data_IF_513694249794
#
_entry.id   IF_513694249794
#
_cell.length_a   1.000
_cell.length_b   1.000
_cell.length_c   1.000
_cell.angle_alpha   90.00
_cell.angle_beta   90.00
_cell.angle_gamma   90.00
#
_symmetry.space_group_name_H-M   'P 1'
#
loop_
_entity.id
_entity.type
_entity.pdbx_description
1 polymer ?
#
# COMPACT_ATOMS: atom_id res chain seq x y z
N UNK A 1 9.65 12.16 -15.37
CA UNK A 1 8.05 11.19 -15.49
C UNK A 1 7.30 12.58 -14.83
N UNK A 2 6.12 12.08 -14.75
CA UNK A 2 4.98 13.36 -14.39
C UNK A 2 4.87 12.59 -12.46
N UNK A 3 4.96 13.63 -11.79
CA UNK A 3 5.24 14.03 -10.37
C UNK A 3 4.24 12.69 -9.94
N UNK A 4 2.82 12.89 -10.63
CA UNK A 4 1.58 11.82 -10.45
C UNK A 4 2.09 10.43 -10.52
N UNK A 5 3.18 9.80 -11.59
CA UNK A 5 3.73 8.69 -11.68
C UNK A 5 4.26 8.77 -10.47
N UNK A 6 5.32 9.25 -10.43
CA UNK A 6 6.35 8.90 -9.33
C UNK A 6 5.54 8.64 -7.58
N UNK A 7 4.59 9.58 -7.32
CA UNK A 7 3.85 9.33 -6.46
C UNK A 7 2.93 7.79 -5.97
N UNK A 8 2.40 7.53 -7.51
CA UNK A 8 2.05 6.12 -7.72
C UNK A 8 2.75 4.67 -7.40
N UNK A 9 3.99 4.83 -8.28
CA UNK A 9 5.41 3.71 -7.88
C UNK A 9 5.83 3.68 -6.73
N UNK A 10 5.76 5.04 -5.58
CA UNK A 10 6.27 4.50 -4.37
C UNK A 10 5.25 4.23 -3.66
N UNK A 11 4.17 4.41 -3.75
CA UNK A 11 2.89 3.70 -3.00
C UNK A 11 2.88 2.21 -3.52
N UNK A 12 2.79 1.71 -4.43
CA UNK A 12 3.05 0.22 -5.03
C UNK A 12 4.29 0.01 -4.35
N UNK A 13 4.94 0.33 -4.22
CA UNK A 13 6.17 -0.33 -3.67
C UNK A 13 6.13 -0.39 -2.47
N UNK A 14 6.04 0.53 -1.67
CA UNK A 14 5.50 0.63 -0.46
C UNK A 14 4.65 -0.96 0.04
N UNK A 15 3.51 -0.92 -0.57
CA UNK A 15 2.73 -1.17 -0.76
C UNK A 15 2.68 -2.93 -0.75
N UNK A 16 3.62 -3.34 -1.91
CA UNK A 16 4.23 -4.67 -2.41
C UNK A 16 4.93 -4.90 -1.03
N UNK A 17 5.76 -4.01 -0.55
CA UNK A 17 6.82 -4.48 0.68
C UNK A 17 6.43 -5.00 1.96
N UNK A 18 4.89 -3.84 1.79
CA UNK A 18 4.43 -4.52 2.99
C UNK A 18 3.76 -5.39 3.38
N UNK A 19 2.65 -5.85 1.99
CA UNK A 19 1.84 -6.62 1.92
C UNK A 19 3.03 -8.21 1.87
N UNK A 20 4.09 -8.08 1.29
CA UNK A 20 4.87 -9.43 1.17
C UNK A 20 5.70 -9.74 2.68
N UNK A 21 6.16 -8.73 3.27
CA UNK A 21 6.32 -8.48 4.77
C UNK A 21 5.58 -9.23 5.87
N UNK A 22 4.05 -8.63 5.59
CA UNK A 22 3.02 -9.83 6.54
C UNK A 22 2.07 -10.79 6.04
N UNK A 23 3.34 -11.23 4.79
CA UNK A 23 2.60 -12.38 4.52
C UNK A 23 3.54 -13.47 4.57
N UNK A 24 4.96 -13.31 4.28
CA UNK A 24 6.13 -14.30 3.92
C UNK A 24 6.31 -15.37 5.12
N UNK A 25 5.74 -14.89 6.17
CA UNK A 25 5.87 -16.43 7.52
C UNK A 25 4.75 -16.57 8.05
N UNK A 26 3.58 -16.54 7.10
CA UNK A 26 2.57 -17.46 6.84
C UNK A 26 2.72 -18.99 6.71
N UNK A 27 2.22 -19.85 7.56
CA UNK A 27 2.15 -21.43 7.17
C UNK A 27 0.74 -21.85 6.46
N UNK A 28 0.15 -20.83 5.67
CA UNK A 28 -0.94 -21.22 4.75
C UNK A 28 -0.61 -21.91 3.45
N UNK A 29 -1.22 -22.34 3.15
CA UNK A 29 -1.72 -22.44 1.25
C UNK A 29 -1.34 -21.92 0.56
N UNK A 30 -0.60 -21.95 -0.25
CA UNK A 30 -0.16 -21.02 -1.19
C UNK A 30 -1.21 -20.18 -2.04
N UNK A 31 -2.33 -20.78 -2.34
CA UNK A 31 -3.60 -20.06 -2.87
C UNK A 31 -4.17 -19.16 -1.75
N UNK A 32 -3.99 -19.57 -0.82
CA UNK A 32 -4.78 -18.30 1.18
C UNK A 32 -3.50 -17.69 0.91
N UNK A 33 -2.29 -17.79 0.92
CA UNK A 33 -1.31 -17.02 1.03
C UNK A 33 -1.27 -15.73 -0.21
N UNK A 34 -1.50 -15.97 -1.04
CA UNK A 34 -1.85 -14.85 -2.37
C UNK A 34 -3.07 -14.26 -2.20
N UNK A 35 -4.03 -14.73 -1.83
CA UNK A 35 -5.24 -13.95 -1.18
C UNK A 35 -5.12 -13.37 0.04
N UNK A 36 -4.36 -13.52 0.75
CA UNK A 36 -3.80 -12.58 2.08
C UNK A 36 -3.09 -11.40 1.82
N UNK A 37 -1.53 -11.70 0.19
CA UNK A 37 -1.05 -10.84 0.19
C UNK A 37 -1.49 -9.87 -0.48
N UNK A 38 -2.72 -9.83 -1.26
CA UNK A 38 -3.56 -9.01 -2.10
C UNK A 38 -4.34 -8.75 -1.18
N UNK A 39 -5.52 -8.70 0.03
CA UNK A 39 -5.46 -7.72 1.31
C UNK A 39 -5.16 -7.09 1.36
N UNK A 40 -3.38 -7.43 1.78
CA UNK A 40 -2.89 -6.80 2.63
C UNK A 40 -1.80 -5.93 1.88
N UNK A 41 -1.69 -6.11 0.76
CA UNK A 41 -1.55 -5.16 -0.64
C UNK A 41 -2.37 -4.24 -0.72
N UNK A 42 -3.65 -4.04 -1.14
CA UNK A 42 -4.65 -3.02 -1.38
C UNK A 42 -4.98 -2.55 -0.03
N UNK A 43 -4.75 -2.65 1.30
CA UNK A 43 -5.12 -2.42 2.25
C UNK A 43 -4.07 -1.11 2.51
N UNK A 44 -2.60 -1.40 2.34
CA UNK A 44 -1.84 -0.68 2.83
C UNK A 44 -1.37 0.31 1.80
N UNK A 45 -2.18 -0.11 0.66
CA UNK A 45 -2.29 1.45 -0.40
C UNK A 45 -3.29 2.31 -0.06
N UNK A 46 -4.52 1.92 -0.04
CA UNK A 46 -5.42 2.32 0.60
C UNK A 46 -5.44 3.44 1.93
N UNK A 47 -4.73 2.94 2.80
CA UNK A 47 -4.38 3.80 3.96
C UNK A 47 -3.09 5.14 3.02
N UNK A 48 -1.83 4.60 2.81
CA UNK A 48 -1.29 5.35 2.10
C UNK A 48 -1.92 6.94 1.65
N UNK A 49 -2.83 6.44 0.76
CA UNK A 49 -3.45 7.43 -0.15
C UNK A 49 -4.51 8.30 0.72
N UNK A 50 -4.94 7.72 1.80
CA UNK A 50 -5.85 8.23 3.23
C UNK A 50 -4.72 9.59 3.29
N UNK A 51 -4.10 8.78 4.08
CA UNK A 51 -3.02 9.39 4.66
C UNK A 51 -2.64 10.73 3.75
N UNK A 52 -1.65 10.71 2.70
CA UNK A 52 -1.67 11.09 1.32
C UNK A 52 -3.15 12.47 1.27
N UNK A 53 -3.79 12.22 1.15
CA UNK A 53 -5.59 12.62 1.22
C UNK A 53 -5.55 13.78 2.63
N UNK A 54 -5.60 13.22 3.68
CA UNK A 54 -5.23 13.69 4.79
C UNK A 54 -4.47 14.85 4.89
N UNK A 55 -2.68 14.48 4.38
CA UNK A 55 -2.23 15.49 4.68
C UNK A 55 -2.49 16.84 4.03
N UNK A 56 -2.97 16.38 2.77
CA UNK A 56 -3.21 17.57 1.32
C UNK A 56 -4.21 18.29 2.30
N UNK A 57 -5.07 18.22 2.15
CA UNK A 57 -6.26 18.56 3.17
C UNK A 57 -6.10 19.85 4.29
N UNK A 58 -5.14 19.11 5.27
CA UNK A 58 -4.62 19.63 6.31
C UNK A 58 -3.43 20.75 5.66
N UNK A 59 -2.81 20.55 4.42
CA UNK A 59 -1.99 21.75 4.25
C UNK A 59 -2.88 22.50 3.66
N UNK A 60 -4.25 22.02 3.11
CA UNK A 60 -4.80 23.19 2.85
C UNK A 60 -5.92 24.20 3.50
N UNK A 61 -5.85 23.59 5.06
CA UNK A 61 -6.68 24.30 6.50
C UNK A 61 -5.77 25.21 6.90
N UNK A 62 -4.17 24.94 7.00
CA UNK A 62 -3.32 25.69 7.84
C UNK A 62 -2.54 26.35 6.63
#
# INVERSE_FOLDING_TARGET
MPLAIQGILLIVTLAALGGWYLTHGKAQDTPVKVMMFVGYFWLLAFLQLLLFAAGYYLRQYF
#
